data_IF_586172843412
#
_entry.id   IF_586172843412
#
_cell.length_a   1.000
_cell.length_b   1.000
_cell.length_c   1.000
_cell.angle_alpha   90.00
_cell.angle_beta   90.00
_cell.angle_gamma   90.00
#
_symmetry.space_group_name_H-M   'P 1'
#
loop_
_entity.id
_entity.type
_entity.pdbx_description
1 polymer ?
#
# COMPACT_ATOMS: atom_id res chain seq x y z
N UNK A 1 15.83 19.67 -28.99
CA UNK A 1 16.33 17.81 -28.41
C UNK A 1 14.69 17.80 -27.98
N UNK A 2 13.74 17.11 -28.01
CA UNK A 2 12.53 16.96 -27.35
C UNK A 2 12.91 16.81 -25.67
N UNK A 3 12.44 17.33 -24.94
CA UNK A 3 12.76 17.07 -23.72
C UNK A 3 12.20 16.43 -22.90
N UNK A 4 11.81 14.99 -22.24
CA UNK A 4 10.89 14.45 -21.61
C UNK A 4 10.72 15.39 -20.52
N UNK A 5 9.95 15.98 -20.46
CA UNK A 5 9.66 16.50 -19.18
C UNK A 5 8.61 15.82 -18.23
N UNK A 6 8.23 16.20 -16.95
CA UNK A 6 7.43 15.38 -16.51
C UNK A 6 5.75 15.37 -16.84
N UNK A 7 5.28 16.74 -17.85
CA UNK A 7 4.48 17.07 -18.56
C UNK A 7 3.99 15.55 -19.48
N UNK A 8 5.31 15.59 -20.32
CA UNK A 8 5.71 14.07 -21.43
C UNK A 8 5.11 13.34 -20.78
N UNK A 9 6.03 13.00 -19.33
CA UNK A 9 5.69 11.54 -18.89
C UNK A 9 4.38 11.39 -18.55
N UNK A 10 3.95 12.21 -18.09
CA UNK A 10 2.07 11.92 -17.74
C UNK A 10 1.21 11.64 -19.11
N UNK A 11 1.25 12.58 -20.16
CA UNK A 11 0.68 12.39 -21.32
C UNK A 11 1.02 10.69 -21.21
N UNK A 12 2.51 10.00 -21.64
CA UNK A 12 2.61 8.92 -22.40
C UNK A 12 1.69 7.54 -21.16
N UNK A 13 1.85 8.30 -19.87
CA UNK A 13 1.34 7.44 -18.79
C UNK A 13 -0.22 7.28 -18.74
N UNK A 14 -0.92 8.43 -19.40
CA UNK A 14 -2.27 8.52 -19.37
C UNK A 14 -2.99 7.51 -20.83
N UNK A 15 -1.84 7.40 -21.69
CA UNK A 15 -2.40 7.07 -23.23
C UNK A 15 -1.26 5.06 -22.92
N UNK A 16 -0.96 5.17 -21.85
CA UNK A 16 -0.65 3.83 -21.41
C UNK A 16 -1.79 3.02 -20.49
N UNK A 17 -2.27 3.81 -19.42
CA UNK A 17 -3.62 3.54 -19.07
C UNK A 17 -4.86 3.72 -19.91
N UNK A 18 -5.01 4.07 -20.50
CA UNK A 18 -6.00 3.82 -21.52
C UNK A 18 -5.78 2.56 -22.63
N UNK A 19 -4.80 2.15 -22.76
CA UNK A 19 -4.51 0.78 -23.31
C UNK A 19 -4.35 -0.45 -22.68
N UNK A 20 -3.94 -0.06 -21.50
CA UNK A 20 -4.15 -1.55 -20.60
C UNK A 20 -5.08 -1.18 -19.52
N UNK A 21 -5.57 -0.26 -18.86
CA UNK A 21 -6.17 0.20 -17.84
C UNK A 21 -5.82 0.16 -16.50
N UNK A 22 -6.42 1.24 -15.70
CA UNK A 22 -5.94 1.76 -14.51
C UNK A 22 -5.66 0.32 -13.85
N UNK A 23 -6.19 -0.65 -13.49
CA UNK A 23 -6.87 -2.43 -12.70
C UNK A 23 -5.18 -2.59 -13.05
N UNK A 24 -5.31 -3.34 -14.28
CA UNK A 24 -4.02 -4.26 -14.85
C UNK A 24 -3.14 -3.47 -14.34
N UNK A 25 -2.59 -1.52 -14.55
CA UNK A 25 -0.89 -1.28 -13.80
C UNK A 25 -0.99 -1.53 -12.43
N UNK A 26 -2.14 -1.47 -11.76
CA UNK A 26 -2.17 -1.63 -10.54
C UNK A 26 -1.63 -2.94 -9.95
N UNK A 27 -2.37 -3.93 -10.13
CA UNK A 27 -2.46 -5.37 -10.10
C UNK A 27 -0.22 -5.75 -10.29
N UNK A 28 -0.15 -5.04 -11.23
CA UNK A 28 1.57 -5.48 -11.82
C UNK A 28 2.25 -4.63 -11.12
N UNK A 29 2.37 -3.59 -10.51
CA UNK A 29 2.56 -2.31 -9.71
C UNK A 29 2.62 -2.87 -8.40
N UNK A 30 1.67 -3.90 -7.85
CA UNK A 30 1.59 -4.47 -6.57
C UNK A 30 2.65 -5.24 -6.14
N UNK A 31 2.21 -6.05 -7.35
CA UNK A 31 3.52 -7.06 -7.23
C UNK A 31 4.96 -6.74 -7.51
N UNK A 32 5.21 -5.73 -8.16
CA UNK A 32 6.49 -5.59 -8.30
C UNK A 32 6.82 -4.58 -6.79
N UNK A 33 6.24 -3.66 -6.56
CA UNK A 33 6.52 -2.86 -5.37
C UNK A 33 6.43 -3.83 -3.90
N UNK A 34 6.05 -4.87 -3.97
CA UNK A 34 6.05 -6.14 -2.93
C UNK A 34 7.53 -6.69 -2.95
N UNK A 35 7.52 -7.14 -3.96
CA UNK A 35 9.04 -7.65 -4.55
C UNK A 35 10.38 -6.32 -4.48
N UNK A 36 10.34 -5.33 -4.79
CA UNK A 36 11.35 -4.47 -4.47
C UNK A 36 11.27 -3.73 -3.30
N UNK A 37 10.25 -4.17 -1.79
CA UNK A 37 10.17 -4.25 -0.87
C UNK A 37 10.63 -4.89 0.18
N UNK A 38 10.58 -6.29 -0.46
CA UNK A 38 11.36 -7.51 -0.19
C UNK A 38 12.92 -7.45 -0.07
N UNK A 39 12.88 -7.27 -1.04
CA UNK A 39 14.31 -6.90 -2.00
C UNK A 39 15.08 -6.16 -0.91
N UNK A 40 14.82 -4.69 -1.26
CA UNK A 40 15.03 -3.67 -0.20
C UNK A 40 15.27 -4.14 1.66
N UNK A 41 14.43 -5.11 1.82
CA UNK A 41 14.43 -5.42 3.50
C UNK A 41 15.78 -6.48 3.47
N UNK A 42 15.64 -7.19 2.44
CA UNK A 42 16.47 -7.99 2.80
C UNK A 42 18.38 -7.75 2.22
N UNK A 43 18.35 -6.53 1.48
CA UNK A 43 19.74 -6.22 1.15
C UNK A 43 19.91 -5.04 2.27
N UNK A 44 18.94 -4.45 2.85
CA UNK A 44 19.60 -3.87 4.57
C UNK A 44 19.84 -4.55 5.37
N UNK A 45 18.76 -5.81 5.53
CA UNK A 45 18.85 -7.08 6.67
C UNK A 45 20.28 -8.05 6.29
N UNK A 46 20.84 -7.71 5.06
CA UNK A 46 22.45 -7.97 4.81
C UNK A 46 23.38 -7.49 5.18
N UNK A 47 22.91 -5.65 4.56
CA UNK A 47 24.13 -4.46 5.32
C UNK A 47 24.27 -4.20 6.72
N UNK A 48 23.08 -4.57 7.54
CA UNK A 48 23.13 -4.53 9.07
C UNK A 48 23.61 -6.13 9.89
N UNK A 49 23.28 -7.09 8.74
CA UNK A 49 24.11 -8.27 9.28
C UNK A 49 25.83 -8.53 9.99
N UNK A 50 26.16 -7.20 9.57
CA UNK A 50 27.59 -6.49 10.37
C UNK A 50 27.52 -6.50 11.24
N UNK A 51 26.44 -5.75 12.71
CA UNK A 51 26.64 -5.22 13.83
C UNK A 51 24.84 -5.46 14.47
N UNK A 52 24.59 -6.43 14.93
CA UNK A 52 23.17 -6.27 16.03
C UNK A 52 22.34 -7.00 15.60
N UNK A 53 21.27 -7.27 15.96
CA UNK A 53 19.77 -8.37 15.64
C UNK A 53 18.65 -7.05 15.83
N UNK A 54 17.73 -6.35 15.33
CA UNK A 54 16.75 -5.95 15.61
C UNK A 54 15.42 -5.72 14.63
N UNK A 55 14.56 -6.42 14.01
CA UNK A 55 12.83 -6.13 14.19
C UNK A 55 12.64 -6.92 12.92
N UNK A 56 11.48 -7.45 13.55
CA UNK A 56 10.30 -7.89 12.00
C UNK A 56 9.42 -6.80 12.45
N UNK A 57 9.21 -6.32 11.23
CA UNK A 57 8.07 -5.67 10.97
C UNK A 57 7.86 -4.91 9.98
N UNK A 58 7.06 -5.36 8.92
CA UNK A 58 6.05 -5.02 8.36
C UNK A 58 4.72 -5.29 8.20
N UNK A 59 3.96 -5.04 9.27
CA UNK A 59 2.65 -4.63 8.84
C UNK A 59 1.61 -5.14 7.90
N UNK A 60 1.01 -6.09 8.46
CA UNK A 60 -0.46 -6.07 7.96
C UNK A 60 -1.27 -5.37 6.97
N UNK A 61 -1.32 -5.67 5.97
CA UNK A 61 -2.27 -5.64 5.16
C UNK A 61 -3.28 -6.75 4.42
N UNK A 62 -3.66 -7.69 5.74
CA UNK A 62 -4.92 -8.65 5.42
C UNK A 62 -5.78 -7.83 5.34
N UNK A 63 -6.41 -7.97 3.96
CA UNK A 63 -8.30 -7.77 3.77
C UNK A 63 -8.72 -7.93 4.97
N UNK A 64 -9.25 -6.55 5.40
CA UNK A 64 -10.84 -6.62 6.03
C UNK A 64 -11.59 -5.44 5.16
N UNK A 65 -12.26 -6.23 4.17
CA UNK A 65 -13.38 -5.98 3.33
C UNK A 65 -14.59 -6.79 4.32
N UNK A 66 -14.94 -6.10 5.45
CA UNK A 66 -16.55 -6.63 5.77
C UNK A 66 -16.88 -5.78 6.88
N UNK A 67 -18.01 -5.00 6.24
CA UNK A 67 -18.94 -3.76 7.09
C UNK A 67 -19.92 -4.66 7.63
N UNK A 68 -19.16 -5.11 9.37
CA UNK A 68 -20.57 -5.43 10.66
C UNK A 68 -20.16 -5.10 11.92
N UNK A 69 -20.90 -4.36 12.45
CA UNK A 69 -22.33 -3.89 12.77
C UNK A 69 -21.77 -2.91 13.82
N UNK A 70 -23.41 -2.50 14.55
CA UNK A 70 -23.57 -1.95 15.50
C UNK A 70 -22.60 -0.99 16.28
N UNK A 71 -23.04 -0.02 16.26
CA UNK A 71 -22.99 1.14 17.53
C UNK A 71 -24.45 2.04 17.36
N UNK A 72 -24.75 1.91 18.02
CA UNK A 72 -26.11 3.08 18.30
C UNK A 72 -27.40 2.72 19.28
N UNK A 73 -27.16 3.15 20.40
CA UNK A 73 -28.02 2.78 21.71
C UNK A 73 -27.54 2.40 23.03
N UNK A 74 -26.93 3.40 23.33
CA UNK A 74 -26.25 4.00 24.59
C UNK A 74 -27.02 4.68 25.61
N UNK A 75 -27.87 3.63 26.42
CA UNK A 75 -28.43 4.47 28.32
C UNK A 75 -28.93 5.64 27.58
N UNK A 76 -30.17 6.35 28.01
CA UNK A 76 -30.92 6.81 28.79
C UNK A 76 -31.83 6.27 29.92
N UNK A 77 -32.09 6.62 31.17
CA UNK A 77 -32.86 6.05 31.98
C UNK A 77 -32.45 5.09 33.24
N UNK A 78 -31.90 5.55 34.26
CA UNK A 78 -31.81 5.27 35.45
C UNK A 78 -31.72 6.44 36.41
N UNK A 79 -33.08 6.71 36.34
CA UNK A 79 -33.32 8.14 37.73
C UNK A 79 -34.62 8.13 37.82
N UNK A 80 -35.38 7.00 38.71
CA UNK A 80 -36.77 7.22 39.62
C UNK A 80 -37.08 5.55 40.22
N UNK A 81 -36.44 5.78 41.57
CA UNK A 81 -37.08 4.99 42.52
C UNK A 81 -36.75 4.93 44.18
#
# INVERSE_FOLDING_TARGET
MPNLGPTELIIILVIVLLIFGAGKLASVGGALGKGIRDFRGAMKEAEESGEDEKQPNAATAESRSEPVKDRAGKEESVEEA
#
